data_IF_504346624188
#
_entry.id   IF_504346624188
#
_cell.length_a   1.000
_cell.length_b   1.000
_cell.length_c   1.000
_cell.angle_alpha   90.00
_cell.angle_beta   90.00
_cell.angle_gamma   90.00
#
_symmetry.space_group_name_H-M   'P 1'
#
loop_
_entity.id
_entity.type
_entity.pdbx_description
1 polymer ?
#
# COMPACT_ATOMS: atom_id res chain seq x y z
N UNK A 1 5.17 14.74 -15.57
CA UNK A 1 5.39 13.63 -15.27
C UNK A 1 4.92 12.23 -16.59
N UNK A 2 5.37 11.28 -16.57
CA UNK A 2 4.95 10.74 -17.75
C UNK A 2 4.02 9.26 -16.80
N UNK A 3 3.19 9.11 -17.50
CA UNK A 3 2.33 7.85 -17.17
C UNK A 3 3.44 6.42 -17.47
N UNK A 4 3.52 5.65 -16.78
CA UNK A 4 4.83 4.43 -17.15
C UNK A 4 3.62 3.10 -16.86
N UNK A 5 3.00 3.28 -16.34
CA UNK A 5 1.84 1.97 -16.12
C UNK A 5 0.86 2.08 -15.63
N UNK A 6 -0.11 1.60 -16.03
CA UNK A 6 -1.74 1.52 -15.29
C UNK A 6 -2.37 0.05 -16.06
N UNK A 7 -2.80 -0.25 -14.80
CA UNK A 7 -3.14 -2.10 -14.79
C UNK A 7 -4.70 -2.20 -13.99
N UNK A 8 -5.53 -2.47 -14.18
CA UNK A 8 -6.72 -3.40 -13.49
C UNK A 8 -6.65 -4.41 -13.05
N UNK A 9 -7.30 -4.73 -11.83
CA UNK A 9 -7.34 -6.31 -11.96
C UNK A 9 -8.69 -6.35 -11.04
N UNK A 10 -9.05 -7.71 -10.97
CA UNK A 10 -9.97 -8.22 -10.41
C UNK A 10 -9.45 -8.98 -8.75
N UNK A 11 -10.00 -8.90 -7.77
CA UNK A 11 -9.46 -9.36 -6.46
C UNK A 11 -11.08 -9.95 -5.92
N UNK A 12 -10.88 -11.19 -5.65
CA UNK A 12 -11.22 -12.76 -5.68
C UNK A 12 -11.21 -12.73 -4.27
N UNK A 13 -12.43 -13.56 -3.66
CA UNK A 13 -12.27 -13.69 -2.31
C UNK A 13 -11.70 -16.17 -2.39
N UNK A 14 -11.77 -16.70 -1.57
CA UNK A 14 -11.15 -18.13 -1.95
C UNK A 14 -11.95 -18.64 -2.63
N UNK A 15 -13.36 -18.01 -2.28
CA UNK A 15 -14.56 -18.91 -3.58
C UNK A 15 -14.70 -18.67 -4.71
N UNK A 16 -13.94 -17.70 -4.83
CA UNK A 16 -14.04 -17.18 -6.37
C UNK A 16 -14.72 -16.03 -6.59
N UNK A 17 -15.42 -15.86 -5.37
CA UNK A 17 -16.54 -13.99 -5.17
C UNK A 17 -15.30 -12.85 -5.46
N UNK A 18 -16.30 -11.98 -6.41
CA UNK A 18 -15.48 -10.87 -6.46
C UNK A 18 -15.74 -10.00 -5.36
N UNK A 19 -14.66 -9.27 -4.75
CA UNK A 19 -14.35 -8.40 -3.67
C UNK A 19 -14.61 -7.15 -4.11
N UNK A 20 -13.45 -6.74 -5.50
CA UNK A 20 -13.59 -5.46 -5.23
C UNK A 20 -12.59 -5.49 -6.89
N UNK A 21 -12.74 -4.26 -8.08
CA UNK A 21 -11.87 -4.53 -8.64
C UNK A 21 -10.47 -2.93 -8.23
N UNK A 22 -9.56 -3.21 -8.61
CA UNK A 22 -8.41 -2.69 -8.02
C UNK A 22 -8.18 -1.81 -9.67
N UNK A 23 -7.69 -0.74 -9.45
CA UNK A 23 -6.78 0.30 -10.85
C UNK A 23 -5.62 0.56 -9.80
N UNK A 24 -4.63 0.26 -9.93
CA UNK A 24 -2.93 0.37 -9.81
C UNK A 24 -2.53 1.82 -11.04
N UNK A 25 -1.56 3.04 -10.96
CA UNK A 25 -1.10 3.61 -11.67
C UNK A 25 0.21 4.37 -11.13
N UNK A 26 0.75 3.73 -12.01
CA UNK A 26 2.76 3.97 -11.47
C UNK A 26 2.60 5.55 -12.70
N UNK A 27 3.26 6.51 -11.92
CA UNK A 27 3.82 7.28 -13.02
C UNK A 27 5.35 8.36 -12.10
N UNK A 28 6.03 8.35 -12.90
CA UNK A 28 7.74 8.86 -12.80
C UNK A 28 7.59 10.41 -13.74
N UNK A 29 8.85 11.10 -13.00
CA UNK A 29 9.64 12.17 -14.05
C UNK A 29 9.94 12.29 -15.30
N UNK A 30 10.60 10.60 -15.44
CA UNK A 30 11.30 10.38 -16.35
C UNK A 30 12.49 10.72 -16.03
N UNK A 31 13.37 11.27 -14.80
CA UNK A 31 14.27 11.52 -15.13
C UNK A 31 14.89 10.40 -14.66
N UNK A 32 16.15 10.10 -15.68
CA UNK A 32 17.09 9.37 -14.74
C UNK A 32 17.90 9.42 -13.75
N UNK A 33 18.08 7.87 -13.38
CA UNK A 33 18.80 7.88 -11.90
C UNK A 33 19.90 9.17 -11.69
N UNK A 34 20.55 9.22 -10.34
CA UNK A 34 19.38 9.10 -9.51
C UNK A 34 18.75 9.81 -8.78
N UNK A 35 17.80 10.92 -9.93
CA UNK A 35 16.98 12.01 -9.88
C UNK A 35 15.50 11.44 -10.14
N UNK A 36 15.45 9.99 -10.06
CA UNK A 36 14.17 9.61 -9.98
C UNK A 36 13.07 10.11 -8.96
N UNK A 37 12.02 10.00 -9.28
CA UNK A 37 11.02 10.27 -8.67
C UNK A 37 9.64 10.11 -9.52
N UNK A 38 8.51 9.61 -8.69
CA UNK A 38 7.09 9.63 -9.33
C UNK A 38 6.38 8.96 -7.80
N UNK A 39 5.45 8.99 -8.10
CA UNK A 39 3.69 8.39 -7.29
C UNK A 39 3.19 7.24 -7.84
N UNK A 40 2.59 6.71 -6.61
CA UNK A 40 1.51 5.52 -7.26
C UNK A 40 0.18 5.72 -6.57
N UNK A 41 -0.42 5.39 -7.97
CA UNK A 41 -2.05 5.93 -7.26
C UNK A 41 -2.77 4.16 -7.07
N UNK A 42 -3.67 4.06 -5.89
CA UNK A 42 -4.50 2.94 -6.25
C UNK A 42 -5.59 3.21 -6.09
N UNK A 43 -6.94 2.99 -7.02
CA UNK A 43 -8.45 3.59 -6.59
C UNK A 43 -8.85 2.06 -6.78
N UNK A 44 -9.60 1.80 -5.80
CA UNK A 44 -10.79 0.55 -5.33
C UNK A 44 -12.30 0.92 -6.00
N UNK A 45 -12.62 0.30 -7.21
CA UNK A 45 -13.54 0.25 -7.97
C UNK A 45 -14.66 -0.93 -6.58
N UNK A 46 -15.53 -0.68 -6.89
CA UNK A 46 -16.84 -1.55 -6.82
C UNK A 46 -18.18 -1.83 -7.59
N UNK A 47 -18.81 -3.19 -8.12
CA UNK A 47 -19.56 -3.74 -8.78
C UNK A 47 -20.38 -2.25 -8.93
N UNK A 48 -21.19 -2.35 -9.58
CA UNK A 48 -22.29 -1.57 -9.41
C UNK A 48 -23.57 -2.30 -8.88
N UNK A 49 -24.15 -1.65 -8.74
CA UNK A 49 -24.89 -2.58 -7.00
C UNK A 49 -24.93 -3.03 -5.65
N UNK A 50 -24.03 -3.08 -5.45
CA UNK A 50 -23.34 -3.86 -4.22
C UNK A 50 -22.92 -2.57 -2.76
N UNK A 51 -23.62 -1.49 -3.17
CA UNK A 51 -23.57 -0.54 -2.54
C UNK A 51 -25.17 -0.20 -1.27
N UNK A 52 -25.21 -0.54 -0.32
CA UNK A 52 -26.62 0.09 0.44
C UNK A 52 -26.51 1.53 0.97
N UNK A 53 -25.41 2.19 0.51
CA UNK A 53 -24.89 3.72 1.34
C UNK A 53 -24.32 4.46 0.37
N UNK A 54 -24.83 4.60 -1.38
CA UNK A 54 -24.81 5.21 -1.99
C UNK A 54 -23.73 5.00 -2.75
N UNK A 55 -23.36 6.01 -3.90
CA UNK A 55 -22.38 5.82 -5.13
C UNK A 55 -20.92 5.79 -4.35
N UNK A 56 -20.42 4.68 -4.71
CA UNK A 56 -18.98 3.99 -4.92
C UNK A 56 -17.95 5.27 -4.64
N UNK A 57 -17.41 4.94 -3.25
CA UNK A 57 -16.56 6.58 -2.68
C UNK A 57 -15.21 5.65 -3.36
N UNK A 58 -15.14 6.47 -4.31
CA UNK A 58 -13.67 6.67 -4.70
C UNK A 58 -12.23 6.15 -3.09
N UNK A 59 -11.72 5.28 -3.02
CA UNK A 59 -10.65 5.55 -1.95
C UNK A 59 -9.35 5.56 -2.82
N UNK A 60 -9.20 6.75 -2.42
CA UNK A 60 -7.68 7.11 -3.06
C UNK A 60 -6.57 7.12 -2.46
N UNK A 61 -5.50 6.14 -2.59
CA UNK A 61 -4.22 6.34 -1.85
C UNK A 61 -3.22 7.03 -2.96
N UNK A 62 -3.27 8.14 -2.25
CA UNK A 62 -1.77 9.21 -2.78
C UNK A 62 -0.11 9.32 -2.43
N UNK A 63 0.54 8.25 -2.93
CA UNK A 63 1.99 8.68 -2.57
C UNK A 63 2.31 9.83 -3.17
N UNK A 64 3.16 10.38 -2.57
CA UNK A 64 4.04 11.28 -2.83
C UNK A 64 5.15 10.71 -3.11
N UNK A 65 5.75 11.66 -4.66
CA UNK A 65 7.01 10.93 -4.88
C UNK A 65 8.53 9.88 -4.35
N UNK A 66 8.86 9.32 -4.62
CA UNK A 66 10.04 8.37 -4.02
C UNK A 66 11.27 9.80 -4.68
N UNK A 67 12.35 9.76 -3.80
CA UNK A 67 13.33 9.91 -4.67
C UNK A 67 14.61 9.61 -4.03
N UNK A 68 15.57 9.97 -4.26
CA UNK A 68 16.60 9.42 -3.51
C UNK A 68 17.42 10.01 -2.67
N UNK A 69 18.06 9.46 -1.19
CA UNK A 69 18.47 10.57 -0.18
C UNK A 69 19.79 10.49 -0.82
N UNK A 70 20.15 11.71 -0.68
CA UNK A 70 21.95 11.73 -1.32
C UNK A 70 22.79 10.70 -0.02
N UNK A 71 22.23 10.51 1.01
CA UNK A 71 23.72 10.13 2.23
C UNK A 71 22.90 8.28 2.40
N UNK A 72 22.43 7.63 1.97
CA UNK A 72 21.76 6.64 2.50
C UNK A 72 21.50 5.27 1.55
N UNK A 73 21.77 5.82 0.45
CA UNK A 73 21.90 4.79 -0.76
C UNK A 73 20.15 4.28 -1.19
N UNK A 74 18.75 4.91 -0.19
CA UNK A 74 17.73 4.28 -0.24
C UNK A 74 16.93 5.73 -0.61
N UNK A 75 16.08 4.96 -1.73
CA UNK A 75 15.01 5.49 -2.67
C UNK A 75 13.77 5.97 -1.19
N UNK A 76 13.14 6.97 -0.98
CA UNK A 76 11.94 7.12 -0.33
C UNK A 76 10.73 7.09 -0.80
N UNK A 77 9.77 7.05 -0.41
CA UNK A 77 8.26 6.79 -0.64
C UNK A 77 7.55 7.44 0.61
N UNK A 78 6.96 8.78 0.69
CA UNK A 78 5.88 9.42 1.56
C UNK A 78 4.62 8.82 1.61
N UNK A 79 4.06 7.92 2.35
CA UNK A 79 2.62 7.72 2.28
C UNK A 79 1.69 8.54 2.74
N UNK A 80 0.85 9.29 2.53
CA UNK A 80 0.53 10.34 2.40
C UNK A 80 -1.24 9.67 3.22
N UNK A 81 -1.99 9.03 2.36
CA UNK A 81 -3.58 8.43 2.87
C UNK A 81 -3.47 6.58 2.24
N UNK A 82 -3.61 6.37 3.11
CA UNK A 82 -3.88 4.74 3.21
C UNK A 82 -5.23 4.37 3.74
N UNK A 83 -6.22 4.76 3.40
CA UNK A 83 -7.29 4.33 3.96
C UNK A 83 -8.43 2.85 3.01
N UNK A 84 -8.39 2.13 3.86
CA UNK A 84 -9.06 1.18 3.33
C UNK A 84 -10.78 1.31 3.77
N UNK A 85 -11.68 0.85 2.50
CA UNK A 85 -13.10 0.86 2.99
C UNK A 85 -13.17 -0.13 3.97
N UNK A 86 -14.34 -0.01 5.68
CA UNK A 86 -14.42 -0.60 5.89
C UNK A 86 -14.59 -1.78 5.82
N UNK A 87 -15.40 -2.15 4.73
CA UNK A 87 -15.90 -3.78 4.01
C UNK A 87 -14.38 -4.45 3.24
N UNK A 88 -13.85 -3.82 3.21
CA UNK A 88 -12.13 -4.01 2.25
C UNK A 88 -11.63 -4.81 3.75
N UNK A 89 -11.24 -4.56 4.69
CA UNK A 89 -10.75 -4.33 5.82
C UNK A 89 -10.86 -5.73 6.41
N UNK A 90 -9.94 -6.50 7.21
CA UNK A 90 -9.40 -7.46 7.66
C UNK A 90 -9.69 -8.68 6.08
N UNK A 91 -9.67 -8.76 4.84
CA UNK A 91 -10.03 -9.76 4.15
C UNK A 91 -8.83 -9.81 3.30
N UNK A 92 -7.43 -9.50 3.63
CA UNK A 92 -6.80 -9.69 2.78
C UNK A 92 -6.43 -8.86 1.98
N UNK A 93 -7.38 -7.87 1.45
CA UNK A 93 -7.19 -6.74 0.51
C UNK A 93 -6.02 -5.97 0.63
N UNK A 94 -5.79 -5.22 1.41
CA UNK A 94 -4.31 -4.15 1.99
C UNK A 94 -3.57 -5.16 1.63
N UNK A 95 -3.24 -6.41 1.59
CA UNK A 95 -1.57 -7.48 1.35
C UNK A 95 -1.32 -7.47 0.14
N UNK A 96 -2.74 -7.92 -0.81
CA UNK A 96 -2.83 -8.07 -1.85
C UNK A 96 -2.42 -6.79 -3.12
N UNK A 97 -3.23 -5.51 -2.09
CA UNK A 97 -2.84 -4.29 -2.77
C UNK A 97 -1.62 -4.32 -3.01
N UNK A 98 -0.88 -3.88 -1.92
CA UNK A 98 0.51 -3.81 -2.39
C UNK A 98 1.30 -4.30 -1.94
N UNK A 99 0.94 -6.06 -2.27
CA UNK A 99 2.13 -7.14 -3.48
C UNK A 99 2.30 -6.63 -4.76
N UNK A 100 1.04 -6.36 -5.43
CA UNK A 100 0.69 -5.59 -6.65
C UNK A 100 1.60 -4.22 -6.62
N UNK A 101 1.27 -3.81 -5.38
CA UNK A 101 2.46 -2.04 -6.10
C UNK A 101 3.32 -3.04 -5.94
N UNK A 102 4.29 -3.26 -4.74
CA UNK A 102 5.60 -4.17 -5.11
C UNK A 102 6.03 -4.66 -6.03
N UNK A 103 5.42 -5.75 -6.81
CA UNK A 103 5.87 -6.06 -7.91
C UNK A 103 5.92 -4.93 -9.42
N UNK A 104 5.27 -3.87 -9.07
CA UNK A 104 5.04 -3.41 -10.15
C UNK A 104 6.08 -1.86 -10.36
N UNK A 105 7.07 -2.33 -9.08
CA UNK A 105 8.00 -0.94 -9.24
C UNK A 105 9.01 -1.41 -9.61
N UNK A 106 9.99 -0.45 -10.26
CA UNK A 106 11.02 -0.94 -10.96
C UNK A 106 12.36 -1.79 -10.44
N UNK A 107 12.59 -2.58 -11.11
CA UNK A 107 13.60 -3.34 -10.10
C UNK A 107 14.66 -3.21 -9.42
N UNK A 108 15.26 -1.64 -9.49
CA UNK A 108 15.68 -0.98 -9.02
C UNK A 108 15.19 -0.52 -7.25
N UNK A 109 14.03 -0.44 -7.44
CA UNK A 109 13.71 0.12 -6.16
C UNK A 109 12.85 -1.09 -5.23
N UNK A 110 13.08 -2.10 -5.86
CA UNK A 110 12.35 -3.57 -4.87
C UNK A 110 13.77 -3.80 -3.67
N UNK A 111 13.14 -3.72 -2.75
CA UNK A 111 14.41 -4.04 -1.48
C UNK A 111 15.08 -2.55 -0.96
N UNK A 112 14.97 -1.72 -1.76
CA UNK A 112 15.32 -0.46 -1.34
C UNK A 112 14.55 0.56 -1.62
N UNK A 113 13.20 0.59 -1.10
CA UNK A 113 12.57 1.68 -1.10
C UNK A 113 11.87 1.70 0.54
N UNK A 114 12.51 2.54 1.03
CA UNK A 114 11.77 2.71 1.86
C UNK A 114 10.57 3.69 2.31
N UNK A 115 9.67 3.17 2.52
CA UNK A 115 8.47 3.85 3.25
C UNK A 115 8.69 4.79 4.15
N UNK A 116 8.16 5.74 4.52
CA UNK A 116 7.45 6.04 5.55
C UNK A 116 6.17 7.65 5.70
N UNK A 117 5.63 7.45 7.26
CA UNK A 117 4.96 8.22 7.04
C UNK A 117 4.02 8.08 8.69
N UNK A 118 3.18 8.90 9.05
CA UNK A 118 2.47 8.88 9.90
C UNK A 118 0.99 7.79 10.20
N UNK A 119 0.90 7.49 11.16
CA UNK A 119 -0.58 6.91 11.67
C UNK A 119 -1.29 7.30 12.48
N UNK A 120 -2.26 7.57 11.90
CA UNK A 120 -3.41 8.68 12.68
C UNK A 120 -4.35 7.39 13.92
N UNK A 121 -4.40 8.83 14.66
CA UNK A 121 -4.86 8.13 16.15
C UNK A 121 -6.52 7.83 15.58
N UNK A 122 -7.11 7.92 15.06
CA UNK A 122 -8.93 7.88 14.39
C UNK A 122 -8.90 6.26 14.01
N UNK A 123 -7.66 5.93 13.70
CA UNK A 123 -8.00 4.53 12.69
C UNK A 123 -7.42 3.35 14.28
N UNK A 124 -6.95 4.12 14.89
CA UNK A 124 -6.82 3.27 16.25
C UNK A 124 -7.65 3.59 17.26
N UNK A 125 -8.38 4.50 17.27
CA UNK A 125 -9.71 4.29 18.09
C UNK A 125 -10.61 3.13 18.77
N UNK A 126 -10.65 1.98 18.12
CA UNK A 126 -10.67 0.85 17.92
C UNK A 126 -9.59 -0.35 18.05
N UNK A 127 -9.46 -1.16 19.07
CA UNK A 127 -8.21 -1.68 19.20
C UNK A 127 -8.30 -3.24 18.22
N UNK A 128 -9.57 -3.63 18.11
CA UNK A 128 -9.24 -4.49 16.74
C UNK A 128 -8.62 -3.39 15.36
N UNK A 129 -8.93 -2.12 15.05
CA UNK A 129 -8.92 -1.80 13.89
C UNK A 129 -6.80 -1.48 13.88
N UNK A 130 -6.69 -0.95 16.08
CA UNK A 130 -5.00 -0.86 15.78
C UNK A 130 -4.70 -1.53 15.29
N UNK A 131 -4.92 -3.10 15.90
CA UNK A 131 -4.34 -4.44 15.78
C UNK A 131 -3.76 -4.90 14.45
N UNK A 132 -4.97 -4.94 13.38
CA UNK A 132 -4.49 -4.97 11.90
C UNK A 132 -4.00 -4.03 11.08
N UNK A 133 -4.15 -2.19 11.97
CA UNK A 133 -3.12 -2.05 11.46
C UNK A 133 -1.27 -2.08 11.64
N UNK A 134 -1.30 -2.17 12.50
CA UNK A 134 -0.06 -2.98 13.10
C UNK A 134 0.27 -3.86 12.19
N UNK A 135 -0.16 -4.92 12.61
CA UNK A 135 0.25 -6.53 12.07
C UNK A 135 0.08 -6.08 10.33
N UNK A 136 -0.55 -5.26 9.94
CA UNK A 136 -0.17 -4.88 8.02
C UNK A 136 1.16 -4.22 7.66
N UNK A 137 0.95 -3.12 8.96
CA UNK A 137 2.39 -2.49 8.61
C UNK A 137 3.54 -2.79 8.71
N UNK A 138 3.29 -3.97 10.10
CA UNK A 138 4.26 -5.01 10.16
C UNK A 138 4.68 -6.51 9.10
N UNK A 139 3.61 -6.44 8.23
CA UNK A 139 4.23 -7.22 6.88
C UNK A 139 4.84 -6.67 5.68
N UNK A 140 4.04 -5.09 5.61
CA UNK A 140 5.00 -4.56 4.49
C UNK A 140 5.89 -3.74 5.03
N UNK A 141 6.49 -3.73 5.79
CA UNK A 141 7.65 -3.08 6.40
C UNK A 141 8.92 -4.04 6.84
N UNK A 142 9.79 -4.07 6.34
CA UNK A 142 10.91 -4.79 6.65
C UNK A 142 11.57 -3.53 7.55
N UNK A 143 11.61 -3.91 9.31
CA UNK A 143 12.15 -3.32 10.35
C UNK A 143 13.72 -4.15 10.80
N UNK A 144 14.42 -2.97 11.90
CA UNK A 144 15.71 -3.81 12.05
C UNK A 144 16.69 -3.34 11.29
N UNK A 145 16.66 -2.72 10.31
CA UNK A 145 17.90 -1.76 9.57
C UNK A 145 18.35 -0.76 9.96
N UNK A 146 19.61 -0.04 10.07
CA UNK A 146 19.21 1.26 10.22
C UNK A 146 18.48 2.34 9.82
N UNK A 147 17.66 3.38 10.27
CA UNK A 147 16.80 3.85 10.51
C UNK A 147 15.47 3.82 10.34
N UNK A 148 15.49 2.66 10.34
CA UNK A 148 14.30 1.56 10.51
C UNK A 148 13.67 2.01 11.61
N UNK A 149 12.37 1.76 11.74
CA UNK A 149 11.56 2.05 13.15
C UNK A 149 10.18 2.12 13.27
N UNK A 150 9.08 1.20 13.76
CA UNK A 150 7.61 1.58 13.88
C UNK A 150 7.21 1.91 15.17
N UNK A 151 6.41 3.25 15.45
CA UNK A 151 5.86 3.80 16.60
C UNK A 151 4.44 3.69 16.46
N UNK A 152 3.75 2.95 16.96
CA UNK A 152 2.33 2.87 17.07
C UNK A 152 1.76 4.29 17.85
N UNK A 153 2.49 5.08 18.41
CA UNK A 153 2.23 5.90 20.03
C UNK A 153 1.35 5.38 20.79
N UNK A 154 1.33 6.14 21.71
CA UNK A 154 0.83 5.51 23.07
C UNK A 154 -0.98 5.64 22.87
N UNK A 155 -1.05 6.86 22.25
CA UNK A 155 -2.42 7.07 21.41
C UNK A 155 -3.41 6.41 20.55
N UNK A 156 -1.93 5.64 19.81
CA UNK A 156 -2.46 5.45 18.50
C UNK A 156 -2.06 6.30 17.42
N UNK A 157 -1.21 7.92 17.39
CA UNK A 157 -0.97 8.78 16.69
C UNK A 157 0.54 8.09 16.91
N UNK A 158 1.72 8.30 15.89
CA UNK A 158 2.61 7.75 16.06
C UNK A 158 3.38 7.88 14.46
N UNK A 159 4.27 7.22 13.86
CA UNK A 159 4.88 6.79 12.51
C UNK A 159 6.06 5.64 11.68
N UNK A 160 5.94 5.68 11.00
CA UNK A 160 7.10 4.27 10.81
C UNK A 160 8.00 4.94 9.51
N UNK A 161 8.87 3.98 9.66
CA UNK A 161 9.60 4.19 8.04
C UNK A 161 10.51 2.75 8.33
N UNK A 162 10.56 2.26 7.14
CA UNK A 162 11.18 0.68 6.74
C UNK A 162 11.30 0.67 5.47
N UNK A 163 11.96 -0.30 5.39
CA UNK A 163 11.98 -1.07 4.09
C UNK A 163 11.38 -1.60 3.27
N UNK A 164 10.70 -1.43 2.28
CA UNK A 164 9.44 -1.69 1.36
C UNK A 164 9.76 -3.30 1.37
N UNK A 165 9.35 -4.53 1.19
CA UNK A 165 9.12 -5.85 1.01
C UNK A 165 7.60 -5.96 0.68
N UNK A 166 7.69 -7.12 0.01
CA UNK A 166 6.51 -7.84 -0.56
C UNK A 166 5.73 -8.63 0.70
N UNK A 167 4.36 -8.10 0.79
CA UNK A 167 3.43 -8.05 2.33
C UNK A 167 3.15 -9.60 2.09
N UNK A 168 2.98 -9.76 0.44
CA UNK A 168 2.21 -11.92 0.19
C UNK A 168 3.16 -12.80 0.92
N UNK A 169 4.81 -12.28 0.96
CA UNK A 169 5.56 -13.16 1.31
C UNK A 169 5.52 -13.38 2.73
N UNK A 170 5.09 -12.47 3.52
CA UNK A 170 4.88 -12.39 5.12
C UNK A 170 3.49 -12.64 5.94
N UNK A 171 2.66 -12.58 4.61
CA UNK A 171 1.36 -12.78 5.10
C UNK A 171 1.11 -14.21 5.81
N UNK A 172 0.68 -14.69 7.05
CA UNK A 172 0.01 -15.75 7.18
C UNK A 172 -0.83 -16.91 6.23
N UNK A 173 -1.43 -15.79 5.88
CA UNK A 173 -2.43 -16.76 4.41
C UNK A 173 -2.41 -15.68 2.89
N UNK A 174 -1.40 -16.05 2.14
CA UNK A 174 -0.95 -15.23 1.16
C UNK A 174 -1.79 -15.48 0.04
N UNK A 175 -2.44 -16.66 0.17
CA UNK A 175 -3.78 -17.00 -1.19
C UNK A 175 -4.91 -16.76 -0.92
N UNK A 176 -5.47 -15.62 0.34
CA UNK A 176 -6.29 -15.30 0.89
C UNK A 176 -7.14 -14.50 -0.38
N UNK A 177 -6.67 -13.97 -1.10
CA UNK A 177 -7.05 -13.21 -2.61
C UNK A 177 -6.60 -13.38 -3.48
N UNK A 178 -7.28 -14.31 -4.93
CA UNK A 178 -6.68 -14.43 -5.75
C UNK A 178 -6.88 -12.99 -7.04
N UNK A 179 -6.27 -12.91 -7.60
CA UNK A 179 -5.81 -11.74 -8.35
C UNK A 179 -6.03 -12.09 -10.07
N UNK A 180 -7.01 -11.55 -10.37
CA UNK A 180 -6.80 -11.48 -11.94
C UNK A 180 -6.85 -10.07 -12.83
N UNK A 181 -5.98 -10.19 -13.63
CA UNK A 181 -5.53 -9.12 -15.13
C UNK A 181 -6.40 -8.96 -15.59
N UNK A 182 -7.38 -7.72 -15.79
CA UNK A 182 -8.53 -7.23 -16.49
C UNK A 182 -7.67 -6.70 -17.87
#
# INVERSE_FOLDING_TARGET
MQKVFSQRYLLLDRNGNEITELHLEHENDGLPEPMFSGKVKLTFNFPTGCHPYGPARESYIYFDSWSMRFRSNWYQMKITDFILPARLRGRGVGTAAWSLVFQTLPPQLQGRLQLFGTLIKNDAANPTNRGRRDTFWGHVLQLGLPETRYDPGSDGEGGFRGVFVDPKTRSAHPDAISIVTL
#
